data_IF_737856436193
#
_entry.id   IF_737856436193
#
_cell.length_a   1.000
_cell.length_b   1.000
_cell.length_c   1.000
_cell.angle_alpha   90.00
_cell.angle_beta   90.00
_cell.angle_gamma   90.00
#
_symmetry.space_group_name_H-M   'P 1'
#
loop_
_entity.id
_entity.type
_entity.pdbx_description
1 polymer ?
#
# COMPACT_ATOMS: atom_id res chain seq x y z
N UNK A 1 6.21 -4.02 38.98
CA UNK A 1 6.89 -4.30 38.37
C UNK A 1 7.21 -3.86 36.92
N UNK A 2 5.22 -3.51 36.49
CA UNK A 2 5.24 -2.90 35.11
C UNK A 2 5.10 -1.36 35.08
N UNK A 3 5.11 -0.39 36.33
CA UNK A 3 5.13 0.45 36.08
C UNK A 3 6.11 1.46 35.25
N UNK A 4 7.68 0.90 35.95
CA UNK A 4 9.17 1.30 35.76
C UNK A 4 9.23 0.98 34.18
N UNK A 5 8.57 -0.17 33.82
CA UNK A 5 8.96 -0.71 32.29
C UNK A 5 8.22 0.40 31.30
N UNK A 6 6.93 0.35 31.82
CA UNK A 6 6.09 1.07 31.20
C UNK A 6 7.19 2.84 30.71
N UNK A 7 7.66 3.25 31.80
CA UNK A 7 8.20 4.92 31.87
C UNK A 7 9.83 4.75 31.33
N UNK A 8 10.12 3.70 31.40
CA UNK A 8 11.31 3.93 30.38
C UNK A 8 11.36 3.52 29.24
N UNK A 9 10.04 2.79 28.87
CA UNK A 9 9.55 2.70 27.39
C UNK A 9 9.34 4.01 26.65
N UNK A 10 8.57 4.69 27.56
CA UNK A 10 8.32 6.26 27.39
C UNK A 10 9.20 6.84 26.67
N UNK A 11 9.86 6.98 27.62
CA UNK A 11 11.29 7.83 27.61
C UNK A 11 11.87 7.55 27.09
N UNK A 12 12.38 6.00 26.23
CA UNK A 12 13.11 5.95 25.25
C UNK A 12 12.31 6.11 23.79
N UNK A 13 10.85 6.30 23.95
CA UNK A 13 9.87 6.87 22.69
C UNK A 13 10.18 7.74 22.43
N UNK A 14 10.45 8.45 23.44
CA UNK A 14 10.77 10.18 23.37
C UNK A 14 11.79 10.71 22.98
N UNK A 15 13.13 10.16 23.38
CA UNK A 15 13.99 10.51 23.25
C UNK A 15 14.57 10.02 21.83
N UNK A 16 13.50 9.31 21.80
CA UNK A 16 14.17 8.46 19.91
C UNK A 16 13.36 9.48 19.26
N UNK A 17 12.24 9.81 19.38
CA UNK A 17 11.29 10.53 18.87
C UNK A 17 11.84 12.18 18.49
N UNK A 18 12.73 12.71 19.88
CA UNK A 18 13.55 13.51 19.73
C UNK A 18 15.00 14.04 19.14
N UNK A 19 15.88 12.65 19.26
CA UNK A 19 16.62 12.13 18.00
C UNK A 19 16.60 12.07 16.90
N UNK A 20 15.26 12.26 16.34
CA UNK A 20 14.73 11.55 15.08
C UNK A 20 14.77 13.05 14.25
N UNK A 21 14.28 13.98 15.40
CA UNK A 21 13.81 15.53 14.97
C UNK A 21 15.33 16.11 14.48
N UNK A 22 16.35 15.99 15.43
CA UNK A 22 17.76 16.42 15.67
C UNK A 22 18.13 15.92 14.44
N UNK A 23 18.20 14.38 13.96
CA UNK A 23 18.39 14.41 12.72
C UNK A 23 17.85 14.46 11.62
N UNK A 24 16.87 15.10 11.52
CA UNK A 24 15.96 15.66 10.14
C UNK A 24 16.57 17.28 10.18
N UNK A 25 16.66 18.15 11.71
CA UNK A 25 17.31 19.21 11.30
C UNK A 25 18.60 19.67 10.96
N UNK A 26 19.55 18.51 11.50
CA UNK A 26 20.77 18.57 10.61
C UNK A 26 21.17 18.14 9.47
N UNK A 27 19.98 16.90 8.81
CA UNK A 27 20.00 16.92 7.52
C UNK A 27 19.38 18.72 6.39
N UNK A 28 18.63 19.03 7.11
CA UNK A 28 18.07 19.82 6.28
C UNK A 28 19.26 21.27 6.63
N UNK A 29 19.55 21.81 7.45
CA UNK A 29 20.69 22.54 8.09
C UNK A 29 21.75 22.22 6.65
N UNK A 30 22.47 21.24 7.07
CA UNK A 30 23.28 20.80 5.97
C UNK A 30 22.93 20.87 4.52
N UNK A 31 21.91 20.33 4.10
CA UNK A 31 21.53 20.87 2.79
C UNK A 31 21.52 22.40 2.27
N UNK A 32 20.81 22.60 3.54
CA UNK A 32 21.05 24.62 3.23
C UNK A 32 22.17 25.20 3.25
N UNK A 33 23.20 24.91 3.72
CA UNK A 33 24.69 25.22 3.45
C UNK A 33 25.26 24.30 2.30
N UNK A 34 24.80 23.35 1.68
CA UNK A 34 25.11 22.69 0.52
C UNK A 34 24.35 24.02 -0.65
N UNK A 35 23.29 23.88 -0.57
CA UNK A 35 22.48 24.68 -1.42
C UNK A 35 22.96 26.19 -1.42
N UNK A 36 23.37 26.53 -0.33
CA UNK A 36 24.19 28.17 -0.44
C UNK A 36 25.67 28.27 -1.04
N UNK A 37 26.36 27.02 -0.84
CA UNK A 37 27.61 26.99 -1.52
C UNK A 37 27.51 26.28 -2.93
N UNK A 38 26.44 25.62 -3.60
CA UNK A 38 26.79 25.00 -4.88
C UNK A 38 25.15 25.12 -5.71
N UNK A 39 25.00 25.81 -6.44
CA UNK A 39 23.46 26.01 -7.10
C UNK A 39 23.41 25.44 -8.54
N UNK A 40 23.26 24.27 -8.64
CA UNK A 40 23.22 23.16 -10.02
C UNK A 40 22.26 24.57 -10.67
N UNK A 41 22.36 24.79 -12.05
CA UNK A 41 21.18 25.02 -13.05
C UNK A 41 19.89 24.32 -13.32
N UNK A 42 18.83 25.07 -13.42
CA UNK A 42 18.20 24.07 -13.70
C UNK A 42 17.96 23.55 -15.13
N UNK A 43 18.06 22.48 -15.11
CA UNK A 43 17.90 21.80 -16.55
C UNK A 43 16.59 21.25 -17.41
N UNK A 44 16.51 22.03 -18.39
CA UNK A 44 15.21 22.31 -18.78
C UNK A 44 14.39 21.14 -19.31
N UNK A 45 13.34 20.99 -19.54
CA UNK A 45 12.60 19.32 -20.14
C UNK A 45 13.02 17.83 -18.90
N UNK A 46 13.67 18.58 -17.79
CA UNK A 46 13.33 17.43 -16.87
C UNK A 46 12.52 17.09 -15.39
N UNK A 47 11.92 16.01 -15.37
CA UNK A 47 10.89 15.78 -14.02
C UNK A 47 11.03 15.40 -13.47
N UNK A 48 10.69 15.26 -11.98
CA UNK A 48 11.10 14.41 -11.00
C UNK A 48 9.51 14.07 -10.16
N UNK A 49 9.20 12.64 -10.82
CA UNK A 49 8.28 11.71 -10.07
C UNK A 49 8.59 11.19 -9.12
N UNK A 50 8.12 11.74 -7.57
CA UNK A 50 7.78 11.21 -6.53
C UNK A 50 6.95 10.75 -6.19
N UNK A 51 7.36 8.99 -5.97
CA UNK A 51 6.34 8.20 -5.04
C UNK A 51 7.06 7.15 -4.53
N UNK A 52 6.35 7.56 -3.05
CA UNK A 52 7.49 6.91 -1.67
C UNK A 52 7.15 6.25 -0.67
N UNK A 53 5.11 6.01 -0.91
CA UNK A 53 4.59 5.52 -0.45
C UNK A 53 4.40 3.99 -0.70
N UNK A 54 3.54 2.89 -0.23
CA UNK A 54 3.43 1.42 -0.11
C UNK A 54 3.20 1.43 -1.77
N UNK A 55 3.37 -0.44 -1.62
CA UNK A 55 3.42 -1.50 -3.24
C UNK A 55 2.02 -1.06 -3.58
N UNK A 56 0.87 -1.08 -2.64
CA UNK A 56 -0.58 -1.14 -2.47
C UNK A 56 -0.95 0.18 -3.36
N UNK A 57 -0.39 1.64 -2.69
CA UNK A 57 -1.04 2.78 -3.55
C UNK A 57 0.47 3.13 -5.22
N UNK A 58 1.50 2.54 -5.33
CA UNK A 58 2.06 2.36 -6.35
C UNK A 58 0.95 1.66 -7.24
N UNK A 59 0.32 0.11 -7.44
CA UNK A 59 -0.62 -0.46 -7.87
C UNK A 59 -1.41 0.40 -8.82
N UNK A 60 -2.25 0.84 -7.79
CA UNK A 60 -3.31 2.23 -7.78
C UNK A 60 -2.74 3.71 -8.82
N UNK A 61 -1.98 3.59 -8.54
CA UNK A 61 -1.10 5.05 -9.11
C UNK A 61 -0.66 4.46 -10.46
N UNK A 62 0.02 3.23 -11.04
CA UNK A 62 0.53 3.11 -12.20
C UNK A 62 0.01 3.22 -13.38
N UNK A 63 -1.24 2.86 -13.55
CA UNK A 63 -1.59 3.30 -14.50
C UNK A 63 -1.69 4.75 -15.19
N UNK A 64 -1.39 5.72 -14.57
CA UNK A 64 -1.22 7.41 -14.72
C UNK A 64 0.11 7.81 -15.30
N UNK A 65 1.27 6.98 -15.29
CA UNK A 65 1.97 7.12 -15.63
C UNK A 65 1.88 6.82 -17.30
N UNK A 66 1.11 6.40 -17.84
CA UNK A 66 1.29 6.52 -19.77
C UNK A 66 0.79 8.23 -19.81
N UNK A 67 -0.21 8.25 -19.46
CA UNK A 67 -0.68 9.76 -19.86
C UNK A 67 0.13 10.51 -19.15
N UNK A 68 0.65 10.52 -18.23
CA UNK A 68 1.98 11.20 -17.58
C UNK A 68 2.60 12.02 -18.94
N UNK A 69 3.50 10.42 -19.44
CA UNK A 69 4.37 10.61 -20.20
C UNK A 69 3.96 10.71 -21.75
N UNK A 70 2.70 10.67 -21.65
CA UNK A 70 2.27 11.47 -23.47
C UNK A 70 1.86 12.88 -22.96
N UNK A 71 1.70 13.14 -21.50
CA UNK A 71 1.36 14.89 -21.69
C UNK A 71 3.09 15.82 -21.54
N UNK A 72 3.84 15.01 -21.22
CA UNK A 72 5.33 15.31 -20.94
C UNK A 72 6.63 13.93 -21.74
N UNK A 73 6.13 13.90 -22.81
CA UNK A 73 6.48 13.14 -24.54
C UNK A 73 8.21 13.78 -24.51
N UNK A 74 8.26 15.54 -24.32
CA UNK A 74 9.76 15.94 -24.20
C UNK A 74 10.78 15.88 -23.74
N UNK A 75 10.25 15.74 -22.46
CA UNK A 75 10.72 15.60 -20.99
C UNK A 75 11.44 14.51 -21.06
N UNK A 76 12.68 14.52 -20.28
CA UNK A 76 13.26 13.04 -19.34
C UNK A 76 12.81 13.29 -17.69
N UNK A 77 12.05 12.01 -17.72
CA UNK A 77 10.96 11.64 -16.33
C UNK A 77 11.85 10.72 -15.49
N UNK A 78 12.62 11.34 -14.54
CA UNK A 78 13.10 10.82 -13.54
C UNK A 78 12.17 9.93 -12.32
N UNK A 79 11.90 8.84 -12.13
CA UNK A 79 10.96 7.92 -10.81
C UNK A 79 12.54 8.20 -9.65
N UNK A 80 11.59 8.72 -8.51
CA UNK A 80 11.83 8.85 -7.16
C UNK A 80 11.38 7.64 -6.89
N UNK A 81 11.36 6.43 -6.13
CA UNK A 81 10.68 5.49 -5.89
C UNK A 81 10.68 4.57 -4.53
N UNK A 82 9.77 4.45 -4.07
CA UNK A 82 10.19 3.22 -2.54
C UNK A 82 11.24 2.39 -3.39
N UNK A 83 12.02 1.72 -2.94
CA UNK A 83 12.32 0.34 -3.65
C UNK A 83 11.54 -1.22 -3.71
N UNK A 84 11.32 -1.31 -2.88
CA UNK A 84 9.83 -2.09 -3.00
C UNK A 84 9.19 -2.32 -4.17
N UNK A 85 9.08 -1.31 -5.00
CA UNK A 85 8.08 -1.08 -6.21
C UNK A 85 9.60 -1.87 -7.55
N UNK A 86 10.93 -1.98 -7.31
CA UNK A 86 11.60 -2.12 -8.30
C UNK A 86 11.18 -3.48 -9.28
N UNK A 87 10.71 -4.71 -8.71
CA UNK A 87 10.30 -5.49 -9.41
C UNK A 87 9.03 -5.45 -10.44
N UNK A 88 8.14 -4.52 -10.00
CA UNK A 88 7.00 -4.05 -10.62
C UNK A 88 7.25 -3.19 -11.97
N UNK A 89 7.69 -2.20 -11.70
CA UNK A 89 8.24 -1.29 -12.09
C UNK A 89 9.24 -1.63 -13.63
N UNK A 90 10.42 -2.51 -13.29
CA UNK A 90 11.14 -3.13 -14.58
C UNK A 90 9.72 -4.21 -15.36
N UNK A 91 9.13 -5.15 -14.91
CA UNK A 91 8.34 -5.63 -15.57
C UNK A 91 6.86 -4.75 -16.00
N UNK A 92 6.74 -3.61 -15.95
CA UNK A 92 5.51 -2.64 -16.69
C UNK A 92 5.42 -2.20 -17.05
N UNK A 93 6.27 -0.99 -16.41
CA UNK A 93 6.07 0.07 -16.22
C UNK A 93 7.81 1.33 -16.38
N UNK A 94 8.68 0.19 -16.86
CA UNK A 94 10.12 0.84 -17.47
C UNK A 94 9.81 2.02 -19.00
N UNK A 95 9.03 1.55 -19.40
CA UNK A 95 8.49 2.42 -21.09
C UNK A 95 8.04 3.74 -20.87
N UNK A 96 7.77 4.21 -19.20
CA UNK A 96 7.37 5.24 -18.82
C UNK A 96 8.27 6.30 -18.53
N UNK A 97 9.71 5.58 -18.07
CA UNK A 97 10.61 6.61 -17.21
C UNK A 97 12.20 6.19 -17.83
N UNK A 98 12.86 7.28 -17.91
CA UNK A 98 13.97 7.32 -18.15
C UNK A 98 15.14 7.35 -17.31
N UNK A 99 14.95 7.48 -16.43
CA UNK A 99 15.67 7.33 -15.30
C UNK A 99 15.15 6.67 -13.86
N UNK A 100 15.65 6.07 -12.99
CA UNK A 100 14.96 5.31 -11.51
C UNK A 100 16.10 5.99 -10.56
N UNK A 101 15.08 5.95 -9.31
CA UNK A 101 16.18 6.16 -8.49
C UNK A 101 15.56 5.42 -7.29
N UNK A 102 15.75 4.36 -6.83
CA UNK A 102 15.21 3.58 -5.70
C UNK A 102 15.75 4.59 -4.42
N UNK A 103 14.81 4.50 -3.62
CA UNK A 103 15.01 4.72 -2.44
C UNK A 103 14.55 3.76 -1.29
N UNK A 104 15.89 3.22 -0.15
CA UNK A 104 15.24 2.62 0.61
C UNK A 104 14.93 3.03 1.80
N UNK A 105 13.08 3.30 1.98
CA UNK A 105 12.77 3.81 3.13
C UNK A 105 12.47 3.05 4.21
N UNK A 106 13.42 2.01 4.94
CA UNK A 106 13.77 1.31 5.76
C UNK A 106 15.36 1.96 6.17
N UNK A 107 15.72 2.37 5.37
CA UNK A 107 17.39 3.10 6.09
C UNK A 107 16.67 5.17 5.71
N UNK A 108 16.19 5.49 5.23
CA UNK A 108 15.78 6.61 5.02
C UNK A 108 14.77 6.91 6.61
N UNK A 109 14.04 5.99 6.94
CA UNK A 109 13.43 6.38 8.37
C UNK A 109 14.07 5.09 9.79
N UNK A 110 14.95 4.95 9.14
CA UNK A 110 15.66 4.48 10.86
C UNK A 110 16.52 5.19 11.07
N UNK A 111 16.59 4.98 12.91
CA UNK A 111 17.16 5.69 13.47
C UNK A 111 18.72 5.06 13.46
N UNK A 112 18.42 3.57 13.59
CA UNK A 112 19.39 2.62 13.89
C UNK A 112 20.58 2.17 12.65
N UNK A 113 20.55 3.52 11.65
CA UNK A 113 20.96 2.94 10.17
C UNK A 113 21.99 4.22 9.85
N UNK A 114 22.20 5.21 10.72
CA UNK A 114 23.11 6.76 10.40
C UNK A 114 22.32 7.04 9.20
N UNK A 115 20.86 7.77 9.24
CA UNK A 115 20.00 7.75 8.52
C UNK A 115 20.80 9.23 7.88
N UNK A 116 21.60 10.10 8.72
CA UNK A 116 21.94 11.54 8.05
C UNK A 116 22.90 11.19 6.85
N UNK A 117 23.61 10.41 6.61
CA UNK A 117 24.61 10.27 5.39
C UNK A 117 23.88 9.51 4.39
N UNK A 118 22.48 8.67 4.53
CA UNK A 118 21.88 8.33 3.45
C UNK A 118 21.64 9.16 3.01
N UNK A 119 20.74 10.37 3.70
CA UNK A 119 19.55 11.09 3.47
C UNK A 119 20.27 12.34 2.98
N UNK A 120 21.82 12.92 3.21
CA UNK A 120 22.57 13.74 2.53
C UNK A 120 22.95 13.32 1.25
N UNK A 121 23.36 12.16 0.96
CA UNK A 121 23.56 11.33 0.01
C UNK A 121 22.78 11.31 -1.38
N UNK A 122 21.79 11.05 -0.50
CA UNK A 122 20.11 10.58 -1.38
C UNK A 122 19.92 12.18 -2.26
N UNK A 123 19.89 13.42 -1.13
CA UNK A 123 19.67 14.70 -1.46
C UNK A 123 20.98 15.60 -2.03
N UNK A 124 22.13 15.05 -2.34
CA UNK A 124 23.20 15.56 -2.88
C UNK A 124 23.37 15.20 -4.31
N UNK A 125 22.72 13.65 -4.79
CA UNK A 125 22.55 12.97 -6.08
C UNK A 125 21.23 13.29 -7.09
N UNK A 126 20.20 13.69 -5.88
CA UNK A 126 19.34 14.34 -6.51
C UNK A 126 19.50 15.86 -6.78
N UNK A 127 19.82 16.99 -6.38
CA UNK A 127 20.62 17.96 -6.51
C UNK A 127 21.45 18.10 -7.78
N UNK A 128 22.49 17.06 -7.56
CA UNK A 128 23.10 17.28 -8.79
C UNK A 128 22.60 17.00 -9.95
N UNK A 129 21.51 16.10 -10.20
CA UNK A 129 20.58 16.19 -11.19
C UNK A 129 20.15 17.32 -12.03
N UNK A 130 19.77 18.21 -11.12
CA UNK A 130 18.77 19.42 -11.14
C UNK A 130 17.75 18.46 -12.34
N UNK A 131 16.00 19.62 -12.07
CA UNK A 131 15.14 19.39 -12.32
C UNK A 131 13.93 20.92 -12.74
N UNK A 132 13.73 20.44 -13.92
CA UNK A 132 13.12 22.29 -14.49
C UNK A 132 11.18 21.75 -13.33
N UNK A 133 11.01 20.51 -12.87
CA UNK A 133 9.62 20.03 -12.30
C UNK A 133 9.98 18.74 -11.36
N UNK A 134 9.70 19.37 -10.47
CA UNK A 134 8.95 17.96 -9.15
C UNK A 134 7.45 17.63 -9.54
N UNK A 135 7.32 16.51 -9.25
CA UNK A 135 5.41 15.74 -8.96
C UNK A 135 5.28 14.98 -8.08
N UNK A 136 4.85 15.49 -6.88
CA UNK A 136 4.76 14.76 -5.35
C UNK A 136 2.65 14.59 -5.52
N UNK A 137 2.43 13.25 -6.42
CA UNK A 137 0.76 12.69 -6.72
C UNK A 137 0.38 11.98 -5.45
N UNK A 138 1.28 12.04 -4.42
CA UNK A 138 0.71 11.31 -3.22
C UNK A 138 0.01 12.27 -2.47
N UNK A 139 -1.34 11.53 -1.99
CA UNK A 139 -2.38 12.25 -1.46
C UNK A 139 -2.32 12.41 -0.03
N UNK A 140 -1.69 11.73 0.37
CA UNK A 140 -1.28 11.98 1.99
C UNK A 140 0.08 11.66 2.30
N UNK A 141 0.65 13.68 1.64
CA UNK A 141 2.47 13.56 1.89
C UNK A 141 2.84 13.18 3.40
N UNK A 142 3.86 13.07 3.36
CA UNK A 142 4.48 12.92 4.47
C UNK A 142 5.50 13.90 4.92
N UNK A 143 5.05 14.83 6.13
CA UNK A 143 6.21 15.62 6.37
C UNK A 143 7.88 15.49 6.32
N UNK A 144 8.34 13.97 6.77
CA UNK A 144 9.41 13.76 7.11
C UNK A 144 9.88 12.79 5.71
N UNK A 145 9.19 12.68 4.67
CA UNK A 145 9.59 11.64 3.59
C UNK A 145 9.38 12.87 2.28
N UNK A 146 8.03 13.16 1.81
CA UNK A 146 7.75 13.70 0.95
C UNK A 146 8.01 15.24 0.48
N UNK A 147 7.44 15.99 1.84
CA UNK A 147 7.97 17.02 1.46
C UNK A 147 9.33 17.86 2.17
N UNK A 148 9.42 16.96 3.08
CA UNK A 148 10.61 17.50 3.09
C UNK A 148 11.66 17.37 1.93
N UNK A 149 11.74 15.82 1.06
CA UNK A 149 12.26 15.97 0.00
C UNK A 149 12.11 17.06 -1.47
N UNK A 150 11.00 17.60 -1.35
CA UNK A 150 10.96 18.68 -2.11
C UNK A 150 11.24 19.69 -1.41
N UNK A 151 11.18 20.18 -0.37
CA UNK A 151 12.06 21.23 0.60
C UNK A 151 13.01 21.41 0.20
N UNK A 152 13.72 20.43 0.32
CA UNK A 152 15.06 20.66 -0.23
C UNK A 152 16.01 19.97 -1.93
N UNK A 153 14.96 19.61 -2.88
CA UNK A 153 15.27 19.77 -3.96
C UNK A 153 15.06 20.89 -4.49
N UNK A 154 16.31 21.49 -5.61
CA UNK A 154 16.23 22.73 -6.05
C UNK A 154 15.44 22.68 -7.39
N UNK A 155 14.63 23.18 -7.84
CA UNK A 155 13.64 22.95 -8.60
C UNK A 155 12.64 24.17 -9.03
N UNK A 156 12.67 24.41 -10.47
CA UNK A 156 11.73 25.28 -11.02
C UNK A 156 10.18 25.77 -10.87
N UNK A 157 9.71 24.25 -10.77
CA UNK A 157 8.39 24.20 -10.17
C UNK A 157 8.31 22.48 -9.58
N UNK A 158 7.59 23.00 -8.61
CA UNK A 158 7.17 22.00 -7.23
C UNK A 158 5.71 21.96 -7.25
N UNK A 159 4.93 20.70 -7.93
CA UNK A 159 3.86 20.21 -7.93
C UNK A 159 3.50 19.21 -6.96
N UNK A 160 2.51 19.17 -6.33
CA UNK A 160 2.04 17.85 -5.38
C UNK A 160 0.20 18.56 -4.77
N UNK A 161 -0.12 17.35 -4.39
CA UNK A 161 -1.47 17.18 -3.99
C UNK A 161 -1.45 17.99 -2.48
N UNK A 162 -2.97 18.88 -2.32
CA UNK A 162 -3.07 19.48 -1.39
C UNK A 162 -3.22 18.22 -0.25
N UNK A 163 -3.64 17.54 -0.28
CA UNK A 163 -4.28 16.04 0.73
C UNK A 163 -4.99 16.41 1.99
N UNK A 164 -6.13 16.64 1.23
CA UNK A 164 -7.41 17.38 2.31
C UNK A 164 -8.67 16.49 1.97
N UNK A 165 -8.96 15.86 3.23
CA UNK A 165 -10.31 14.93 3.51
C UNK A 165 -11.64 15.60 4.07
N UNK A 166 -12.87 15.47 3.69
CA UNK A 166 -13.77 15.63 4.42
C UNK A 166 -13.74 15.30 6.14
N UNK A 167 -13.54 13.77 6.09
CA UNK A 167 -13.48 12.58 7.40
C UNK A 167 -11.96 13.07 8.10
N UNK A 168 -11.19 13.78 7.48
CA UNK A 168 -9.92 14.62 8.25
C UNK A 168 -10.34 15.64 9.32
N UNK A 169 -11.53 16.48 8.80
CA UNK A 169 -12.30 17.53 9.35
C UNK A 169 -13.24 16.95 10.80
N UNK A 170 -13.40 15.93 10.72
CA UNK A 170 -14.07 15.23 11.95
C UNK A 170 -13.38 14.89 12.77
N UNK A 171 -11.73 14.44 12.67
CA UNK A 171 -11.32 14.15 13.70
C UNK A 171 -10.08 15.05 13.65
N UNK A 172 -10.01 16.36 12.91
CA UNK A 172 -9.12 17.24 13.64
C UNK A 172 -9.92 18.62 13.41
N UNK A 173 -10.47 19.53 14.12
CA UNK A 173 -11.20 20.93 14.42
C UNK A 173 -10.55 21.63 13.21
N UNK A 174 -9.45 21.31 12.37
CA UNK A 174 -9.38 22.44 11.07
C UNK A 174 -8.74 22.00 10.30
N UNK A 175 -8.65 22.06 8.79
CA UNK A 175 -7.42 22.32 7.68
C UNK A 175 -6.30 22.75 8.29
N UNK A 176 -5.91 22.15 8.56
CA UNK A 176 -4.43 22.83 8.93
C UNK A 176 -3.53 22.67 7.40
N UNK A 177 -2.68 24.00 7.23
CA UNK A 177 -1.80 23.87 5.85
C UNK A 177 -0.58 23.37 6.61
N UNK A 178 -0.41 22.67 5.80
CA UNK A 178 0.86 21.56 5.61
C UNK A 178 1.86 22.09 5.99
N UNK A 179 2.55 21.94 7.08
CA UNK A 179 3.76 22.30 7.57
C UNK A 179 5.20 23.39 6.44
N UNK A 180 4.88 22.03 4.93
CA UNK A 180 6.22 22.18 4.30
C UNK A 180 5.27 22.96 3.28
N UNK A 181 3.91 23.28 3.05
CA UNK A 181 3.33 23.87 1.80
C UNK A 181 4.20 24.76 1.02
N UNK A 182 4.73 25.98 1.82
CA UNK A 182 5.61 26.91 1.18
C UNK A 182 6.73 26.09 0.33
N UNK A 183 7.16 25.11 0.09
CA UNK A 183 8.29 24.82 -0.26
C UNK A 183 7.01 24.15 -1.93
N UNK A 184 6.02 24.02 -2.00
CA UNK A 184 5.28 23.92 -3.47
C UNK A 184 5.33 25.12 -4.03
N UNK A 185 5.61 25.13 -5.40
CA UNK A 185 4.72 26.26 -6.10
C UNK A 185 3.33 26.29 -6.53
N UNK A 186 2.96 25.56 -6.54
CA UNK A 186 1.35 25.12 -6.92
C UNK A 186 0.84 23.70 -6.22
N UNK A 187 -0.13 23.59 -5.28
CA UNK A 187 -0.85 22.25 -4.75
C UNK A 187 -2.40 22.27 -5.53
N UNK A 188 -2.30 20.92 -6.39
CA UNK A 188 -3.70 20.50 -6.76
C UNK A 188 -4.90 20.80 -5.48
N UNK A 189 -5.76 21.51 -5.83
CA UNK A 189 -7.46 21.48 -5.12
C UNK A 189 -8.05 19.98 -5.16
N UNK A 190 -8.51 19.10 -4.59
CA UNK A 190 -9.32 18.26 -4.31
C UNK A 190 -10.92 18.27 -4.61
N UNK A 191 -11.35 17.18 -4.38
CA UNK A 191 -12.92 16.91 -3.99
C UNK A 191 -12.70 16.86 -2.47
N UNK A 192 -13.93 17.19 -1.65
CA UNK A 192 -13.60 17.11 -0.03
C UNK A 192 -14.03 15.29 0.18
N UNK A 193 -15.15 15.03 -0.75
CA UNK A 193 -15.37 13.40 -0.52
C UNK A 193 -13.92 12.32 -0.38
N UNK A 194 -14.37 11.82 0.17
CA UNK A 194 -13.68 10.30 0.36
C UNK A 194 -14.27 9.53 -0.62
N UNK A 195 -12.91 9.30 -1.81
CA UNK A 195 -12.57 8.86 -3.05
C UNK A 195 -11.81 7.58 -2.67
N UNK A 196 -12.10 6.47 -3.68
CA UNK A 196 -11.60 5.34 -3.20
C UNK A 196 -9.79 5.86 -4.39
N UNK A 197 -8.87 5.08 -3.99
CA UNK A 197 -7.41 5.98 -3.93
C UNK A 197 -7.46 6.07 -5.59
N UNK A 198 -7.72 4.74 -6.50
CA UNK A 198 -7.30 4.71 -8.15
C UNK A 198 -7.87 6.40 -8.39
N UNK A 199 -9.50 6.84 -8.01
CA UNK A 199 -10.05 7.79 -8.07
C UNK A 199 -9.39 9.01 -7.84
N UNK A 200 -9.04 9.09 -6.94
CA UNK A 200 -8.30 10.30 -6.40
C UNK A 200 -6.98 10.50 -7.16
N UNK A 201 -6.46 9.06 -7.41
CA UNK A 201 -5.30 9.77 -7.94
C UNK A 201 -6.02 9.96 -9.49
N UNK A 202 -6.68 9.51 -10.15
CA UNK A 202 -7.62 10.15 -11.47
C UNK A 202 -7.79 11.68 -11.65
N UNK A 203 -8.30 11.99 -10.32
CA UNK A 203 -8.83 13.18 -9.91
C UNK A 203 -7.60 14.54 -10.15
N UNK A 204 -6.17 14.08 -9.35
CA UNK A 204 -5.23 14.71 -9.67
C UNK A 204 -4.63 14.70 -10.78
N UNK A 205 -4.68 13.68 -12.28
CA UNK A 205 -3.97 13.52 -13.28
C UNK A 205 -4.35 14.33 -13.58
N UNK A 206 -5.83 13.62 -14.13
CA UNK A 206 -6.77 15.12 -14.35
C UNK A 206 -6.71 16.16 -14.93
N UNK A 207 -6.14 17.15 -13.63
CA UNK A 207 -6.10 18.63 -13.43
C UNK A 207 -4.44 18.59 -13.70
N UNK A 208 -3.88 18.05 -13.53
CA UNK A 208 -2.65 18.08 -13.98
C UNK A 208 -2.62 18.63 -15.88
N UNK A 209 -3.21 17.09 -16.33
CA UNK A 209 -2.92 17.27 -17.84
C UNK A 209 -4.39 18.18 -18.60
N UNK A 210 -4.84 18.65 -17.45
CA UNK A 210 -6.39 19.35 -18.12
C UNK A 210 -7.37 18.78 -19.05
N UNK A 211 -7.49 17.60 -18.54
CA UNK A 211 -8.42 16.79 -19.52
C UNK A 211 -8.81 15.78 -18.52
N UNK A 212 -10.16 15.24 -18.67
CA UNK A 212 -10.60 13.84 -18.01
C UNK A 212 -10.20 12.94 -18.14
N UNK A 213 -9.50 12.35 -17.47
CA UNK A 213 -8.77 11.16 -17.65
C UNK A 213 -9.67 9.64 -17.57
N UNK A 214 -11.02 9.61 -18.43
CA UNK A 214 -11.80 8.36 -17.95
C UNK A 214 -11.60 7.17 -18.41
N UNK A 215 -11.04 7.25 -19.43
CA UNK A 215 -10.57 6.08 -20.32
C UNK A 215 -9.66 5.39 -20.35
N UNK A 216 -8.58 5.49 -18.78
CA UNK A 216 -8.02 5.48 -17.88
C UNK A 216 -8.33 4.16 -16.73
N UNK A 217 -8.21 2.63 -17.06
CA UNK A 217 -8.76 1.74 -16.40
C UNK A 217 -7.51 1.16 -15.69
N UNK A 218 -8.30 0.64 -14.45
CA UNK A 218 -7.17 0.36 -13.31
C UNK A 218 -6.87 -1.20 -13.42
N UNK A 219 -5.85 -1.37 -14.24
CA UNK A 219 -5.65 -2.76 -14.66
C UNK A 219 -3.70 -2.91 -14.86
N UNK A 220 -3.96 -4.63 -15.11
CA UNK A 220 -2.19 -4.99 -15.11
C UNK A 220 -2.12 -5.73 -15.82
N UNK A 221 -1.27 -6.07 -16.82
CA UNK A 221 -0.90 -7.38 -17.50
C UNK A 221 -0.68 -8.52 -16.84
N UNK A 222 -1.14 -9.73 -17.39
CA UNK A 222 -0.46 -10.89 -16.25
C UNK A 222 0.93 -11.00 -16.22
N UNK A 223 1.22 -12.04 -15.70
CA UNK A 223 2.79 -11.62 -15.02
C UNK A 223 3.44 -12.57 -16.30
N UNK A 224 4.21 -12.67 -16.31
CA UNK A 224 5.55 -14.03 -16.62
C UNK A 224 4.68 -14.99 -16.27
N UNK A 225 5.28 -16.28 -16.93
CA UNK A 225 4.18 -17.29 -16.40
C UNK A 225 5.61 -17.80 -15.34
N UNK A 226 5.16 -19.08 -14.97
CA UNK A 226 5.80 -19.34 -14.03
C UNK A 226 7.31 -19.72 -14.65
N UNK A 227 8.31 -20.35 -14.14
CA UNK A 227 9.42 -20.58 -14.50
C UNK A 227 9.72 -21.74 -14.61
N UNK A 228 10.04 -22.86 -15.50
CA UNK A 228 10.34 -24.24 -14.67
C UNK A 228 11.33 -24.34 -13.95
N UNK A 229 12.06 -23.09 -13.86
CA UNK A 229 13.14 -23.22 -12.52
C UNK A 229 12.84 -22.64 -11.36
N UNK A 230 11.77 -22.67 -11.14
CA UNK A 230 11.23 -21.91 -9.86
C UNK A 230 11.41 -22.90 -8.88
N UNK A 231 12.02 -21.86 -7.47
CA UNK A 231 13.05 -22.52 -6.34
C UNK A 231 11.96 -23.50 -5.21
N UNK A 232 10.40 -23.49 -5.56
CA UNK A 232 9.63 -24.01 -4.80
C UNK A 232 8.42 -24.82 -5.35
N UNK A 233 8.22 -25.19 -4.32
CA UNK A 233 7.34 -26.46 -5.34
C UNK A 233 5.44 -25.81 -5.24
N UNK A 234 5.24 -26.60 -6.48
CA UNK A 234 3.79 -25.79 -7.25
C UNK A 234 2.38 -26.62 -6.48
N UNK A 235 2.06 -25.82 -6.57
CA UNK A 235 0.53 -26.79 -6.00
C UNK A 235 -0.02 -27.96 -7.10
N UNK A 236 -0.59 -29.44 -6.30
CA UNK A 236 -0.55 -30.50 -6.63
C UNK A 236 -2.21 -30.68 -7.70
N UNK A 237 -3.20 -29.71 -7.23
CA UNK A 237 -4.41 -30.07 -7.52
C UNK A 237 -4.83 -28.76 -7.60
N UNK A 238 -6.12 -28.51 -8.39
CA UNK A 238 -7.27 -26.71 -7.88
C UNK A 238 -6.68 -26.24 -6.44
N UNK A 239 -6.19 -24.97 -6.00
CA UNK A 239 -6.05 -24.86 -5.40
C UNK A 239 -6.60 -23.14 -4.81
N UNK A 240 -7.27 -22.87 -3.86
CA UNK A 240 -7.41 -21.63 -2.72
C UNK A 240 -5.85 -21.18 -1.90
N UNK A 241 -5.67 -19.57 -2.55
CA UNK A 241 -4.58 -18.53 -1.60
C UNK A 241 -5.32 -18.32 -0.44
N UNK A 242 -4.03 -18.55 0.50
CA UNK A 242 -4.57 -17.66 1.86
C UNK A 242 -3.33 -17.01 1.96
N UNK A 243 -3.76 -15.31 1.70
CA UNK A 243 -2.80 -14.53 1.70
C UNK A 243 -2.19 -13.75 3.08
N UNK A 244 -1.40 -14.42 3.86
CA UNK A 244 -1.19 -13.99 5.14
C UNK A 244 -0.66 -12.46 5.36
N UNK A 245 0.41 -11.96 4.94
CA UNK A 245 1.15 -10.55 5.24
C UNK A 245 0.08 -9.44 5.24
N UNK A 246 0.06 -8.99 6.40
CA UNK A 246 0.10 -7.27 6.35
C UNK A 246 1.03 -6.75 7.17
N UNK A 247 1.29 -4.92 7.29
CA UNK A 247 2.38 -4.80 7.60
C UNK A 247 1.97 -4.24 8.69
N UNK A 248 0.70 -3.93 9.29
CA UNK A 248 0.55 -3.56 10.65
C UNK A 248 -0.31 -4.91 11.18
N UNK A 249 0.53 -5.26 12.43
CA UNK A 249 0.38 -6.81 13.42
C UNK A 249 -1.28 -6.82 13.44
N UNK A 250 -1.76 -5.47 13.88
CA UNK A 250 -3.41 -5.55 14.09
C UNK A 250 -4.07 -5.96 12.86
N UNK A 251 -3.82 -6.03 11.53
CA UNK A 251 -4.41 -6.00 10.38
C UNK A 251 -3.85 -7.44 10.01
N UNK A 252 -3.33 -8.34 10.47
CA UNK A 252 -3.20 -9.46 10.59
C UNK A 252 -4.74 -10.36 11.05
N UNK A 253 -5.29 -11.57 10.43
CA UNK A 253 -5.91 -12.36 10.80
C UNK A 253 -5.33 -13.24 11.56
N UNK A 254 -5.73 -13.95 13.09
CA UNK A 254 -5.51 -14.80 14.12
C UNK A 254 -5.11 -15.77 13.28
N UNK A 255 -4.34 -16.87 13.31
CA UNK A 255 -3.43 -18.12 13.48
C UNK A 255 -4.97 -19.18 13.09
N UNK A 256 -5.80 -19.54 14.25
CA UNK A 256 -6.79 -20.06 14.60
C UNK A 256 -7.78 -19.56 13.97
N UNK A 257 -8.13 -18.49 13.30
CA UNK A 257 -9.06 -18.39 12.54
C UNK A 257 -9.01 -18.59 11.03
N UNK A 258 -7.84 -18.42 10.33
CA UNK A 258 -7.11 -18.87 9.33
C UNK A 258 -7.14 -20.85 9.45
N UNK A 259 -7.04 -21.38 10.14
CA UNK A 259 -7.25 -22.62 10.68
C UNK A 259 -8.57 -23.06 10.29
N UNK A 260 -9.60 -22.20 11.37
CA UNK A 260 -11.08 -23.21 11.42
C UNK A 260 -11.89 -22.53 10.14
N UNK A 261 -10.89 -21.28 8.91
CA UNK A 261 -11.64 -21.65 7.54
C UNK A 261 -11.03 -22.35 6.57
N UNK A 262 -10.24 -22.89 6.96
CA UNK A 262 -9.70 -23.90 6.35
C UNK A 262 -10.61 -25.35 6.14
N UNK A 263 -10.56 -25.60 7.86
CA UNK A 263 -11.54 -27.13 8.02
C UNK A 263 -12.73 -26.77 7.27
N UNK A 264 -13.17 -25.87 7.11
CA UNK A 264 -14.48 -25.26 6.00
C UNK A 264 -14.58 -25.32 4.34
N UNK A 265 -12.90 -25.11 3.77
CA UNK A 265 -12.81 -25.21 2.25
C UNK A 265 -13.25 -26.65 2.30
N UNK A 266 -13.71 -27.03 0.75
CA UNK A 266 -13.88 -28.29 0.32
C UNK A 266 -12.36 -28.67 -0.12
N UNK A 267 -12.74 -30.66 0.51
CA UNK A 267 -11.23 -31.59 0.22
C UNK A 267 -10.60 -31.14 -1.09
N UNK A 268 -11.77 -30.80 -2.37
CA UNK A 268 -10.93 -30.70 -3.54
C UNK A 268 -9.88 -29.35 -3.71
N UNK A 269 -10.01 -28.85 -3.49
CA UNK A 269 -8.83 -27.16 -2.84
C UNK A 269 -7.68 -27.64 -1.87
N UNK A 270 -6.68 -27.53 -2.33
CA UNK A 270 -5.43 -27.33 -1.45
C UNK A 270 -5.73 -25.82 -0.90
N UNK A 271 -5.05 -25.52 0.37
CA UNK A 271 -4.76 -24.30 0.56
C UNK A 271 -3.09 -24.09 0.08
N UNK A 272 -2.92 -22.97 -0.51
CA UNK A 272 -1.57 -22.00 -0.61
C UNK A 272 -1.40 -21.17 0.19
N UNK A 273 -0.21 -21.42 0.90
CA UNK A 273 -0.01 -20.06 1.96
C UNK A 273 0.87 -19.01 1.29
N UNK A 274 0.89 -17.73 1.01
CA UNK A 274 1.28 -16.80 0.59
C UNK A 274 1.79 -15.95 1.70
N UNK A 275 2.83 -15.13 1.53
CA UNK A 275 3.22 -14.07 2.64
C UNK A 275 4.52 -13.65 2.08
N UNK A 276 4.84 -12.46 3.10
CA UNK A 276 6.62 -11.95 3.09
C UNK A 276 7.15 -12.68 3.95
N UNK A 277 8.55 -12.67 3.57
CA UNK A 277 9.10 -13.23 4.53
C UNK A 277 9.04 -13.71 5.60
N UNK A 278 8.18 -12.28 5.84
CA UNK A 278 7.96 -11.60 7.76
C UNK A 278 6.51 -13.06 7.93
N UNK A 279 6.15 -13.61 7.56
CA UNK A 279 5.41 -14.46 7.63
C UNK A 279 5.99 -16.22 7.04
N UNK A 280 6.67 -16.26 7.55
CA UNK A 280 7.19 -17.67 7.22
C UNK A 280 7.24 -18.87 8.16
N UNK A 281 7.25 -17.81 9.74
CA UNK A 281 6.91 -18.71 10.81
C UNK A 281 5.44 -19.49 11.12
N UNK A 282 4.94 -17.98 10.46
CA UNK A 282 2.83 -17.95 10.34
C UNK A 282 3.10 -19.33 9.64
N UNK A 283 3.16 -19.10 8.41
CA UNK A 283 2.88 -20.28 7.72
C UNK A 283 3.65 -22.15 8.13
N UNK A 284 4.75 -22.05 8.82
CA UNK A 284 5.21 -23.01 9.46
C UNK A 284 4.49 -23.41 10.48
N UNK A 285 3.45 -22.55 11.12
CA UNK A 285 2.61 -23.21 12.42
C UNK A 285 1.18 -23.87 11.28
N UNK A 286 0.95 -23.23 10.47
CA UNK A 286 -0.27 -23.04 9.97
C UNK A 286 -0.36 -24.27 8.86
N UNK A 287 0.67 -25.22 8.30
CA UNK A 287 0.62 -26.17 7.82
C UNK A 287 0.54 -27.58 9.05
N UNK A 288 1.32 -27.20 9.98
CA UNK A 288 1.23 -28.15 10.96
C UNK A 288 -0.56 -28.57 11.44
N UNK A 289 -1.19 -27.59 10.99
CA UNK A 289 -3.10 -27.70 11.41
C UNK A 289 -3.61 -27.72 10.34
N UNK A 290 -3.01 -27.66 9.18
CA UNK A 290 -4.28 -27.39 7.90
C UNK A 290 -3.56 -28.62 6.88
N UNK A 291 -4.19 -30.24 6.52
CA UNK A 291 -3.70 -30.91 6.09
C UNK A 291 -3.58 -30.66 4.65
N UNK A 292 -2.91 -30.96 3.88
CA UNK A 292 -2.14 -30.62 2.79
C UNK A 292 -1.83 -29.17 2.09
N UNK A 293 -1.65 -28.22 3.39
CA UNK A 293 -1.28 -26.83 2.88
C UNK A 293 -0.31 -27.00 2.49
N UNK A 294 0.33 -26.27 1.36
CA UNK A 294 1.25 -25.36 1.04
C UNK A 294 1.94 -24.24 1.19
N UNK A 295 3.03 -24.19 2.27
CA UNK A 295 3.67 -23.16 2.78
C UNK A 295 4.23 -22.46 1.54
N UNK A 296 4.24 -21.27 0.63
CA UNK A 296 5.10 -20.39 -0.01
C UNK A 296 5.44 -18.74 0.64
N UNK A 297 4.94 -18.85 1.95
CA UNK A 297 5.22 -17.48 2.39
C UNK A 297 6.95 -17.18 2.50
N UNK A 298 7.22 -16.16 1.92
CA UNK A 298 8.80 -15.87 2.26
C UNK A 298 9.69 -16.74 1.18
N UNK A 299 8.88 -17.86 -0.02
CA UNK A 299 9.46 -18.31 -0.82
C UNK A 299 9.31 -17.97 -2.34
N UNK A 300 8.11 -16.77 -2.49
CA UNK A 300 8.14 -16.43 -4.09
C UNK A 300 8.70 -15.21 -4.18
N UNK A 301 8.91 -14.37 -5.42
CA UNK A 301 9.47 -12.95 -5.88
C UNK A 301 7.48 -12.59 -6.00
N UNK A 302 7.67 -10.95 -5.97
CA UNK A 302 6.28 -10.22 -6.36
C UNK A 302 5.55 -11.32 -7.84
N UNK A 303 6.58 -11.03 -8.84
CA UNK A 303 5.96 -11.57 -10.30
C UNK A 303 5.76 -13.09 -10.06
N UNK A 304 5.99 -14.03 -9.47
CA UNK A 304 6.04 -15.43 -8.61
C UNK A 304 4.54 -15.75 -8.31
N UNK A 305 4.55 -14.46 -7.11
CA UNK A 305 3.29 -14.84 -6.12
C UNK A 305 2.44 -14.02 -7.25
N UNK A 306 2.56 -13.13 -7.90
CA UNK A 306 1.16 -12.70 -9.01
C UNK A 306 1.04 -14.09 -9.97
N UNK A 307 1.98 -14.61 -10.35
CA UNK A 307 1.65 -15.81 -11.28
C UNK A 307 1.10 -17.43 -10.89
N UNK A 308 1.31 -17.18 -9.34
CA UNK A 308 0.77 -18.51 -8.48
C UNK A 308 -0.76 -17.73 -8.09
N UNK A 309 -0.75 -16.25 -7.77
CA UNK A 309 -2.67 -16.18 -7.61
C UNK A 309 -3.42 -15.83 -8.90
N UNK A 310 -2.56 -15.37 -10.30
CA UNK A 310 -3.45 -15.90 -11.33
C UNK A 310 -3.64 -17.61 -11.70
N UNK A 311 -3.50 -18.37 -11.28
CA UNK A 311 -3.82 -19.78 -11.00
C UNK A 311 -4.72 -20.06 -9.65
N UNK A 312 -5.20 -19.03 -8.71
CA UNK A 312 -5.87 -19.81 -7.85
C UNK A 312 -7.25 -19.70 -8.27
N UNK A 313 -8.23 -20.63 -7.31
CA UNK A 313 -9.44 -20.60 -8.04
C UNK A 313 -10.54 -20.00 -6.67
N UNK A 314 -9.66 -19.69 -6.13
CA UNK A 314 -10.69 -18.57 -5.10
C UNK A 314 -9.08 -17.69 -4.02
N UNK A 315 -9.20 -16.70 -3.91
CA UNK A 315 -7.83 -16.00 -2.82
C UNK A 315 -8.34 -15.15 -1.36
N UNK A 316 -8.13 -15.82 -0.66
CA UNK A 316 -8.63 -15.22 0.98
C UNK A 316 -7.12 -14.24 1.18
N UNK A 317 -7.73 -12.85 1.52
CA UNK A 317 -6.42 -12.01 2.17
C UNK A 317 -6.44 -11.32 3.11
N UNK A 318 -5.78 -10.66 4.13
CA UNK A 318 -5.78 -9.85 5.00
C UNK A 318 -5.98 -8.78 3.93
N UNK A 319 -6.41 -7.20 4.44
CA UNK A 319 -6.49 -6.18 3.72
C UNK A 319 -5.22 -5.62 3.90
N UNK A 320 -4.31 -5.95 2.45
CA UNK A 320 -3.00 -5.62 2.28
C UNK A 320 -3.22 -5.40 0.47
N UNK A 321 -1.92 -5.13 -0.19
CA UNK A 321 -1.47 -4.41 -1.23
C UNK A 321 -1.97 -5.55 -2.27
N UNK A 322 -1.76 -7.06 -2.33
CA UNK A 322 -2.54 -8.38 -2.89
C UNK A 322 -3.78 -8.11 -3.67
N UNK A 323 -4.70 -7.66 -2.87
CA UNK A 323 -5.79 -7.40 -3.09
C UNK A 323 -6.20 -6.87 -4.41
N UNK A 324 -5.39 -5.92 -4.31
CA UNK A 324 -5.10 -4.42 -5.36
C UNK A 324 -4.55 -4.99 -6.65
N UNK A 325 -3.44 -6.00 -6.44
CA UNK A 325 -2.96 -6.47 -7.70
C UNK A 325 -3.75 -7.31 -8.47
N UNK A 326 -4.67 -8.30 -7.25
CA UNK A 326 -5.73 -9.33 -8.28
C UNK A 326 -6.38 -8.51 -8.66
N UNK A 327 -7.41 -7.66 -8.25
CA UNK A 327 -8.18 -6.88 -9.21
C UNK A 327 -7.49 -6.14 -10.37
N UNK A 328 -6.45 -5.84 -9.83
CA UNK A 328 -6.16 -5.10 -11.28
C UNK A 328 -5.26 -5.92 -12.53
N UNK A 329 -5.26 -7.62 -12.20
CA UNK A 329 -5.04 -8.53 -12.76
C UNK A 329 -6.33 -9.45 -13.18
N UNK A 330 -7.62 -8.53 -13.20
CA UNK A 330 -9.03 -8.96 -13.46
C UNK A 330 -9.55 -10.67 -12.65
N UNK A 331 -8.47 -10.88 -11.28
CA UNK A 331 -8.62 -12.11 -10.75
C UNK A 331 -10.15 -12.15 -9.68
N UNK A 332 -10.50 -13.27 -9.36
CA UNK A 332 -11.37 -13.33 -8.27
C UNK A 332 -12.36 -14.78 -7.96
N UNK A 333 -12.72 -14.97 -7.63
CA UNK A 333 -13.29 -14.03 -6.84
C UNK A 333 -12.22 -13.96 -5.59
N UNK A 334 -11.98 -12.88 -4.79
CA UNK A 334 -11.26 -12.30 -3.39
C UNK A 334 -12.30 -12.21 -2.60
N UNK A 335 -11.75 -12.72 -1.29
CA UNK A 335 -12.23 -12.42 -0.40
C UNK A 335 -11.26 -11.65 1.08
N UNK A 336 -11.84 -10.55 0.80
CA UNK A 336 -10.49 -9.25 1.93
C UNK A 336 -11.20 -9.52 3.37
N UNK A 337 -10.21 -10.02 4.16
CA UNK A 337 -10.43 -9.73 5.91
C UNK A 337 -10.17 -8.13 6.08
N UNK A 338 -11.23 -7.51 6.68
CA UNK A 338 -10.83 -5.99 6.95
C UNK A 338 -10.79 -5.89 8.40
N UNK A 339 -9.88 -5.10 8.54
CA UNK A 339 -10.00 -4.48 10.01
C UNK A 339 -10.63 -3.13 10.19
N UNK A 340 -11.31 -2.66 9.11
CA UNK A 340 -12.07 -1.03 8.48
C UNK A 340 -11.44 -0.06 9.11
N UNK A 341 -9.67 0.01 8.44
CA UNK A 341 -9.07 1.11 9.14
C UNK A 341 -8.69 1.85 7.38
N UNK A 342 -9.75 2.02 6.84
CA UNK A 342 -9.74 2.49 5.41
C UNK A 342 -10.94 2.50 4.77
N UNK A 343 -11.73 2.87 4.96
CA UNK A 343 -13.32 2.64 4.70
C UNK A 343 -13.26 3.93 3.14
N UNK A 344 -13.62 3.02 2.60
CA UNK A 344 -14.21 3.91 1.27
C UNK A 344 -13.18 4.12 0.54
N UNK A 345 -11.79 4.64 0.90
CA UNK A 345 -10.25 4.57 0.21
C UNK A 345 -10.17 4.07 -0.30
N UNK A 346 -9.84 2.61 0.35
CA UNK A 346 -9.25 1.34 -0.36
C UNK A 346 -10.23 0.33 -0.63
N UNK A 347 -10.59 -0.10 0.42
CA UNK A 347 -12.14 -0.45 0.19
C UNK A 347 -13.27 -0.22 0.85
N UNK A 348 -14.73 -0.92 0.33
CA UNK A 348 -14.46 -1.62 -1.23
C UNK A 348 -14.15 -1.09 -2.07
N UNK A 349 -14.20 -1.31 -2.89
CA UNK A 349 -14.28 -1.29 -4.86
C UNK A 349 -15.33 -0.31 -5.24
N UNK A 350 -14.94 0.74 -5.33
CA UNK A 350 -17.00 1.36 -6.58
C UNK A 350 -17.35 0.07 -7.23
N UNK A 351 -18.60 0.09 -6.97
CA UNK A 351 -19.42 -1.11 -8.83
C UNK A 351 -19.06 -0.88 -9.67
N UNK A 352 -18.84 0.55 -10.42
CA UNK A 352 -18.36 0.31 -11.46
C UNK A 352 -17.30 0.40 -12.15
N UNK A 353 -16.25 -0.34 -11.06
CA UNK A 353 -15.15 -1.06 -11.11
C UNK A 353 -15.41 -2.57 -11.80
N UNK A 354 -16.37 -3.03 -11.30
CA UNK A 354 -16.96 -4.12 -11.65
C UNK A 354 -15.98 -5.48 -11.08
N UNK A 355 -14.80 -5.28 -9.70
CA UNK A 355 -14.26 -5.97 -9.72
C UNK A 355 -15.12 -6.97 -8.85
N UNK A 356 -14.50 -8.49 -9.12
CA UNK A 356 -15.05 -9.62 -8.18
C UNK A 356 -14.04 -10.03 -6.45
N UNK A 357 -14.39 -8.71 -6.16
CA UNK A 357 -13.56 -8.60 -4.29
C UNK A 357 -14.80 -8.39 -3.61
N UNK A 358 -14.81 -9.28 -2.78
CA UNK A 358 -15.63 -8.72 -1.54
C UNK A 358 -14.93 -8.65 -0.46
N UNK A 359 -15.56 -7.79 0.31
CA UNK A 359 -14.91 -7.04 1.73
C UNK A 359 -15.72 -7.61 2.43
N UNK A 360 -14.99 -8.59 3.84
CA UNK A 360 -15.81 -9.15 4.78
C UNK A 360 -14.74 -8.29 6.27
N UNK A 361 -15.88 -7.55 6.83
CA UNK A 361 -15.49 -7.15 8.14
C UNK A 361 -15.87 -7.34 9.13
N UNK A 362 -14.75 -7.19 10.18
CA UNK A 362 -15.03 -8.04 11.46
C UNK A 362 -16.79 -7.84 11.63
N UNK A 363 -17.00 -8.79 12.48
CA UNK A 363 -18.38 -8.51 13.17
C UNK A 363 -19.21 -7.44 13.74
N UNK A 364 -18.13 -6.65 14.73
CA UNK A 364 -18.34 -5.41 15.47
C UNK A 364 -18.23 -4.24 14.47
N UNK A 365 -17.51 -4.10 13.82
CA UNK A 365 -17.54 -3.37 12.41
C UNK A 365 -18.52 -3.76 11.38
N UNK A 366 -18.78 -4.94 11.24
CA UNK A 366 -20.06 -5.03 10.48
C UNK A 366 -21.58 -4.59 10.93
N UNK A 367 -21.97 -4.80 12.25
CA UNK A 367 -22.78 -4.42 12.97
C UNK A 367 -23.11 -3.14 13.01
N UNK A 368 -21.88 -2.50 13.65
CA UNK A 368 -22.10 -0.34 13.02
C UNK A 368 -22.16 -0.40 11.93
N UNK A 369 -22.07 -0.86 10.74
CA UNK A 369 -22.06 -0.75 9.63
C UNK A 369 -23.42 -0.38 9.39
N UNK A 370 -24.50 -1.91 9.94
CA UNK A 370 -26.00 -1.53 9.52
C UNK A 370 -26.57 -0.72 10.13
N UNK A 371 -25.67 0.49 10.88
CA UNK A 371 -26.38 1.50 11.65
C UNK A 371 -26.99 2.50 10.73
N UNK A 372 -27.79 4.02 10.65
CA UNK A 372 -27.87 4.51 9.56
C UNK A 372 -26.70 5.40 9.56
N UNK A 373 -26.05 5.72 11.02
CA UNK A 373 -25.14 6.25 10.69
C UNK A 373 -23.31 5.70 11.04
N UNK A 374 -23.36 4.39 10.69
CA UNK A 374 -22.74 3.07 10.62
C UNK A 374 -21.01 3.80 10.42
N UNK A 375 -20.98 4.64 9.52
CA UNK A 375 -19.55 4.97 8.50
C UNK A 375 -18.95 5.67 9.78
N UNK A 376 -19.80 6.86 10.58
CA UNK A 376 -19.65 7.78 11.47
C UNK A 376 -18.91 7.13 12.86
N UNK A 377 -20.00 6.63 13.29
CA UNK A 377 -19.81 5.49 14.48
C UNK A 377 -18.12 4.71 14.17
N UNK A 378 -18.05 4.37 13.16
CA UNK A 378 -16.95 3.60 12.70
C UNK A 378 -15.97 4.43 12.53
N UNK A 379 -15.63 5.53 11.99
CA UNK A 379 -14.48 6.29 12.45
C UNK A 379 -14.28 7.04 14.01
N UNK A 380 -15.41 7.36 14.43
CA UNK A 380 -15.61 7.59 15.93
C UNK A 380 -14.62 6.75 17.00
N UNK A 381 -15.22 5.26 16.76
CA UNK A 381 -14.57 4.29 17.57
C UNK A 381 -13.40 4.25 17.38
N UNK A 382 -12.84 3.78 16.13
CA UNK A 382 -11.79 3.11 15.80
C UNK A 382 -10.39 3.90 14.94
N UNK A 383 -11.27 5.60 14.38
CA UNK A 383 -10.01 6.33 14.51
C UNK A 383 -8.74 5.99 13.30
N UNK A 384 -9.56 5.53 12.10
CA UNK A 384 -8.71 4.70 11.53
C UNK A 384 -7.55 3.34 11.60
N UNK A 385 -7.67 3.36 13.10
CA UNK A 385 -6.66 2.61 13.84
C UNK A 385 -6.91 0.86 13.72
N UNK A 386 -8.76 0.74 12.99
CA UNK A 386 -9.25 -0.25 12.87
C UNK A 386 -9.48 -1.24 13.67
N UNK A 387 -10.09 -2.84 14.40
CA UNK A 387 -10.46 -3.33 15.19
C UNK A 387 -8.67 -4.45 15.26
N UNK A 388 -8.34 -4.46 15.93
CA UNK A 388 -7.01 -5.35 16.14
C UNK A 388 -7.85 -7.49 15.96
N UNK A 389 -7.25 -7.59 14.79
CA UNK A 389 -7.68 -9.12 13.97
C UNK A 389 -6.64 -9.84 14.46
N UNK A 390 -5.96 -9.67 15.31
CA UNK A 390 -5.66 -10.41 15.97
C UNK A 390 -6.03 -11.25 17.11
N UNK A 391 -7.35 -10.31 17.68
CA UNK A 391 -8.31 -11.20 18.89
C UNK A 391 -8.98 -11.71 18.10
N UNK A 392 -9.47 -13.52 17.69
CA UNK A 392 -10.06 -14.02 17.21
C UNK A 392 -11.87 -13.79 17.57
N UNK A 393 -13.01 -13.71 16.61
CA UNK A 393 -14.25 -13.68 16.81
C UNK A 393 -14.97 -15.17 16.46
N UNK A 394 -15.43 -15.78 17.00
CA UNK A 394 -16.22 -17.43 17.12
C UNK A 394 -16.77 -17.16 15.46
N UNK A 395 -17.27 -16.05 15.18
CA UNK A 395 -18.24 -15.90 14.59
C UNK A 395 -17.27 -15.83 13.17
N UNK A 396 -16.58 -15.22 12.98
CA UNK A 396 -15.95 -14.22 12.27
C UNK A 396 -15.53 -14.88 10.55
N UNK A 397 -14.98 -16.49 10.86
CA UNK A 397 -14.60 -17.46 10.16
C UNK A 397 -15.56 -18.02 9.39
N UNK A 398 -16.75 -18.19 10.04
CA UNK A 398 -18.35 -18.67 9.43
C UNK A 398 -18.72 -17.72 8.77
N UNK A 399 -18.65 -16.11 8.79
CA UNK A 399 -18.79 -15.05 7.80
C UNK A 399 -18.44 -15.01 6.93
N UNK A 400 -16.60 -15.32 6.55
CA UNK A 400 -16.09 -15.95 5.18
C UNK A 400 -16.60 -16.96 4.74
N UNK A 401 -16.58 -17.91 5.53
CA UNK A 401 -17.30 -19.06 4.41
C UNK A 401 -18.48 -19.01 3.98
N UNK A 402 -19.61 -18.23 4.43
CA UNK A 402 -20.99 -18.07 4.17
C UNK A 402 -20.90 -17.11 3.07
N UNK A 403 -19.72 -15.97 3.06
CA UNK A 403 -19.66 -15.11 2.31
C UNK A 403 -19.36 -15.99 0.75
N UNK A 404 -18.18 -16.91 0.49
CA UNK A 404 -17.81 -17.58 0.13
C UNK A 404 -18.34 -18.59 -0.70
N UNK A 405 -19.34 -18.94 0.01
CA UNK A 405 -20.44 -19.85 -0.45
C UNK A 405 -21.53 -19.32 -0.95
N UNK A 406 -21.84 -17.82 -0.93
CA UNK A 406 -22.84 -17.25 -1.57
C UNK A 406 -22.04 -16.86 -2.98
N UNK A 407 -20.71 -17.00 -3.06
CA UNK A 407 -19.97 -16.59 -4.67
C UNK A 407 -19.93 -17.87 -5.38
N UNK A 408 -19.55 -18.65 -4.74
CA UNK A 408 -19.48 -20.09 -5.47
C UNK A 408 -19.42 -21.12 -4.21
N UNK A 409 -20.69 -22.09 -4.68
CA UNK A 409 -21.15 -22.98 -3.01
C UNK A 409 -19.87 -24.18 -3.52
N UNK A 410 -19.16 -24.39 -4.04
CA UNK A 410 -17.98 -25.73 -4.20
C UNK A 410 -16.77 -25.36 -3.56
N UNK A 411 -16.71 -23.82 -3.04
CA UNK A 411 -15.30 -24.00 -2.47
C UNK A 411 -15.61 -24.25 -1.40
N UNK A 412 -16.82 -24.22 -0.68
CA UNK A 412 -17.00 -24.80 1.36
C UNK A 412 -17.43 -26.37 1.08
N UNK A 413 -16.98 -27.14 1.65
CA UNK A 413 -17.55 -28.33 2.61
C UNK A 413 -19.12 -28.04 2.47
N UNK A 414 -19.57 -29.11 1.56
CA UNK A 414 -21.17 -29.70 1.86
C UNK A 414 -21.38 -30.33 3.51
N UNK A 415 -22.17 -29.58 4.21
CA UNK A 415 -22.21 -30.75 5.10
C UNK A 415 -23.39 -31.51 4.56
N UNK A 416 -22.86 -32.72 4.88
CA UNK A 416 -23.74 -33.82 4.76
C UNK A 416 -24.99 -33.23 5.46
N UNK A 417 -26.01 -32.96 5.25
CA UNK A 417 -27.35 -32.95 6.20
C UNK A 417 -28.04 -34.33 6.44
N UNK A 418 -27.57 -34.88 7.60
CA UNK A 418 -28.43 -36.23 7.88
C UNK A 418 -29.38 -36.19 7.95
#
# INVERSE_FOLDING_TARGET
>A
MDEHLSILAYLRLHVRLWLERVSYFLASWMVWVLRKIHKQPIRPKTLLLMKLDTIGDYVLFRNFLQPLREFYAGYEITLLCNQGFLEIIEAYDRSYIDHLIPLDISKWSSWKRFPLFYRLKTVYMLNKRSYEMILTPTFSRSIYKDDFLVSLIHAQHKMGHLGFEQVNQWLVDTPRPGRLDHAYTRLFNNSPEVLFEFERNREFFSQLVQKPLTKVYFKLPPPPPLNAKASFALPSQDYGVFFLGASNPKRKWALDSWVTLAQKIAPAFQIVLCGSPNESSEGLQLVQKIPNALNLAGKTSLMELLSVLCQARFIVSNETAIPHFCVALDLGPIFVISSGNTFKRFVPYPPSMHANHHVIYHPKIDALLQTPDGLGRCVEIYKYAGINLQIPHPNFPQMVADKMAGVNPEFIRHEKRD
#
